data_IF_114040369510
#
_entry.id   IF_114040369510
#
_cell.length_a   1.000
_cell.length_b   1.000
_cell.length_c   1.000
_cell.angle_alpha   90.00
_cell.angle_beta   90.00
_cell.angle_gamma   90.00
#
_symmetry.space_group_name_H-M   'P 1'
#
loop_
_entity.id
_entity.type
_entity.pdbx_description
1 polymer ?
#
# COMPACT_ATOMS: atom_id res chain seq x y z
N UNK A 1 3.36 41.01 10.57
CA UNK A 1 4.63 41.81 9.52
C UNK A 1 4.65 40.79 8.43
N UNK A 2 4.02 40.52 6.95
CA UNK A 2 4.11 40.09 5.97
C UNK A 2 5.66 39.65 5.50
N UNK A 3 5.70 38.64 5.31
CA UNK A 3 7.19 38.24 5.09
C UNK A 3 6.67 37.57 3.91
N UNK A 4 6.79 38.44 2.82
CA UNK A 4 6.86 37.44 0.92
C UNK A 4 7.28 36.39 0.74
N UNK A 5 7.02 35.56 0.60
CA UNK A 5 7.94 34.09 0.03
C UNK A 5 8.30 34.41 -1.40
N UNK A 6 10.27 34.37 -1.40
CA UNK A 6 10.53 34.29 -2.55
C UNK A 6 11.19 33.11 -2.96
N UNK A 7 10.63 31.86 -3.22
CA UNK A 7 11.51 30.36 -3.47
C UNK A 7 10.51 29.50 -4.19
N UNK A 8 9.19 29.34 -4.86
CA UNK A 8 8.47 28.74 -5.50
C UNK A 8 8.82 28.75 -7.13
N UNK A 9 9.21 29.90 -7.12
CA UNK A 9 9.33 30.44 -8.72
C UNK A 9 10.47 30.00 -9.61
N UNK A 10 11.16 28.98 -8.92
CA UNK A 10 13.43 29.05 -9.85
C UNK A 10 13.34 27.93 -10.18
N UNK A 11 12.28 26.76 -10.07
CA UNK A 11 12.56 25.56 -10.07
C UNK A 11 12.56 25.23 -11.53
N UNK A 12 11.17 25.88 -12.30
CA UNK A 12 10.56 25.63 -13.99
C UNK A 12 11.15 25.68 -14.86
N UNK A 13 12.48 26.64 -14.75
CA UNK A 13 13.18 26.94 -16.63
C UNK A 13 15.10 26.86 -15.87
N UNK A 14 14.89 25.43 -16.34
CA UNK A 14 16.16 24.72 -16.87
C UNK A 14 16.08 23.03 -16.97
N UNK A 15 15.56 22.61 -17.94
CA UNK A 15 16.38 21.44 -18.60
C UNK A 15 14.89 20.24 -19.05
N UNK A 16 13.67 21.00 -19.49
CA UNK A 16 12.81 20.13 -20.62
C UNK A 16 13.25 20.14 -22.10
N UNK A 17 14.21 19.56 -22.14
CA UNK A 17 15.01 19.63 -23.58
C UNK A 17 14.35 17.92 -23.95
N UNK A 18 13.55 18.49 -24.79
CA UNK A 18 12.83 17.41 -25.82
C UNK A 18 13.08 15.69 -25.69
N UNK A 19 12.32 15.06 -24.79
CA UNK A 19 11.83 13.86 -25.31
C UNK A 19 10.88 12.68 -23.86
N UNK A 20 9.62 13.52 -24.52
CA UNK A 20 8.32 12.50 -23.32
C UNK A 20 7.27 13.63 -23.05
N UNK A 21 6.97 14.08 -24.52
CA UNK A 21 5.60 13.96 -24.53
C UNK A 21 4.11 13.05 -24.12
N UNK A 22 4.06 13.24 -22.83
CA UNK A 22 2.96 12.28 -22.41
C UNK A 22 2.07 12.36 -23.53
N UNK A 23 1.61 11.70 -24.13
CA UNK A 23 0.22 11.36 -24.91
C UNK A 23 -0.93 11.39 -24.34
N UNK A 24 -1.53 12.59 -23.35
CA UNK A 24 -2.51 12.41 -23.11
C UNK A 24 -3.63 12.83 -24.08
N UNK A 25 -3.76 12.00 -25.14
CA UNK A 25 -4.35 12.84 -26.66
C UNK A 25 -5.73 11.81 -26.37
N UNK A 26 -6.38 11.14 -26.11
CA UNK A 26 -7.50 9.96 -26.16
C UNK A 26 -8.77 10.30 -25.23
N UNK A 27 -8.31 10.89 -24.07
CA UNK A 27 -9.49 11.08 -23.45
C UNK A 27 -9.27 13.01 -22.74
N UNK A 28 -9.12 13.61 -23.75
CA UNK A 28 -8.79 15.56 -23.37
C UNK A 28 -9.79 15.78 -23.52
N UNK A 29 -11.29 15.55 -23.38
CA UNK A 29 -12.14 16.21 -22.90
C UNK A 29 -12.75 16.31 -21.71
N UNK A 30 -12.75 14.57 -20.64
CA UNK A 30 -13.07 14.15 -19.74
C UNK A 30 -11.97 14.73 -18.71
N UNK A 31 -10.75 14.45 -18.99
CA UNK A 31 -9.79 15.08 -17.88
C UNK A 31 -9.61 16.42 -18.18
N UNK A 32 -9.95 17.30 -19.02
CA UNK A 32 -9.84 19.28 -18.90
C UNK A 32 -11.39 19.13 -18.04
N UNK A 33 -12.75 18.68 -18.11
CA UNK A 33 -14.10 18.81 -17.12
C UNK A 33 -13.69 18.76 -16.19
N UNK A 34 -12.85 17.13 -16.20
CA UNK A 34 -12.56 17.11 -14.58
C UNK A 34 -11.62 18.36 -13.66
N UNK A 35 -10.55 18.60 -14.62
CA UNK A 35 -9.73 19.20 -13.75
C UNK A 35 -10.06 20.96 -13.36
N UNK A 36 -11.34 21.33 -14.56
CA UNK A 36 -11.54 22.59 -14.00
C UNK A 36 -12.56 22.66 -13.16
N UNK A 37 -13.36 21.70 -13.18
CA UNK A 37 -14.50 21.43 -12.12
C UNK A 37 -13.43 21.26 -10.61
N UNK A 38 -12.41 20.35 -10.64
CA UNK A 38 -11.91 19.87 -9.48
C UNK A 38 -10.85 21.04 -9.02
N UNK A 39 -10.91 22.09 -9.73
CA UNK A 39 -9.96 23.66 -9.97
C UNK A 39 -10.85 24.71 -9.43
N UNK A 40 -11.86 24.19 -9.34
CA UNK A 40 -12.78 25.65 -8.98
C UNK A 40 -13.44 25.03 -7.53
N UNK A 41 -13.31 24.01 -7.70
CA UNK A 41 -14.16 23.30 -6.14
C UNK A 41 -13.05 23.91 -4.85
N UNK A 42 -10.95 23.81 -5.80
CA UNK A 42 -10.18 23.73 -4.71
C UNK A 42 -10.26 25.53 -4.22
N UNK A 43 -10.68 26.61 -5.17
CA UNK A 43 -10.75 27.78 -5.32
C UNK A 43 -11.69 28.08 -4.24
N UNK A 44 -12.90 27.55 -4.05
CA UNK A 44 -13.97 27.52 -3.55
C UNK A 44 -13.88 27.22 -1.88
N UNK A 45 -13.53 26.05 -1.90
CA UNK A 45 -13.37 25.51 -0.38
C UNK A 45 -12.35 26.54 0.39
N UNK A 46 -11.10 26.62 -0.65
CA UNK A 46 -10.10 27.74 -0.25
C UNK A 46 -10.43 28.51 0.91
N UNK A 47 -11.52 29.68 -0.14
CA UNK A 47 -12.63 30.61 0.75
C UNK A 47 -13.06 30.60 1.44
N UNK A 48 -13.63 29.13 1.38
CA UNK A 48 -14.71 29.06 3.20
C UNK A 48 -13.70 28.52 3.85
N UNK A 49 -12.71 27.97 3.85
CA UNK A 49 -11.42 27.52 5.06
C UNK A 49 -10.99 28.35 6.07
N UNK A 50 -10.78 29.87 5.02
CA UNK A 50 -10.21 30.66 5.89
C UNK A 50 -10.79 31.02 7.48
N UNK A 51 -11.66 30.93 7.64
CA UNK A 51 -12.62 31.47 9.05
C UNK A 51 -13.46 30.51 9.57
N UNK A 52 -12.58 29.14 9.99
CA UNK A 52 -13.77 28.38 10.94
C UNK A 52 -14.86 29.31 12.08
N UNK A 53 -14.24 29.52 12.67
CA UNK A 53 -15.44 30.48 13.82
C UNK A 53 -16.40 30.93 13.07
N UNK A 54 -16.48 31.70 11.85
CA UNK A 54 -17.79 32.18 11.65
C UNK A 54 -18.27 31.35 9.99
N UNK A 55 -18.33 29.86 10.03
CA UNK A 55 -18.47 29.53 9.21
C UNK A 55 -19.85 28.96 9.71
N UNK A 56 -20.95 29.38 8.29
CA UNK A 56 -21.94 28.48 8.53
C UNK A 56 -21.87 27.03 8.47
N UNK A 57 -23.15 26.24 8.93
CA UNK A 57 -23.46 24.38 8.92
C UNK A 57 -23.51 24.91 7.12
N UNK A 58 -24.21 25.41 6.30
CA UNK A 58 -24.35 25.02 4.95
C UNK A 58 -22.50 25.13 3.98
N UNK A 59 -22.03 25.90 4.88
CA UNK A 59 -20.26 25.61 3.83
C UNK A 59 -19.35 24.76 4.87
N UNK A 60 -19.88 24.01 6.04
CA UNK A 60 -19.36 23.35 6.57
C UNK A 60 -19.68 21.80 5.67
N UNK A 61 -21.21 21.71 5.40
CA UNK A 61 -21.50 20.50 5.04
C UNK A 61 -21.45 20.42 3.06
N UNK A 62 -20.72 21.84 3.04
CA UNK A 62 -20.25 21.62 1.69
C UNK A 62 -18.73 21.21 1.99
N UNK A 63 -18.11 21.41 2.55
CA UNK A 63 -16.39 21.04 2.89
C UNK A 63 -16.38 19.49 2.97
N UNK A 64 -17.39 19.04 3.86
CA UNK A 64 -17.49 17.42 4.02
C UNK A 64 -17.86 16.70 2.88
N UNK A 65 -18.77 17.57 1.75
CA UNK A 65 -19.27 16.51 0.64
C UNK A 65 -18.15 16.86 -0.44
N UNK A 66 -17.78 17.83 -0.33
CA UNK A 66 -16.58 17.90 -1.65
C UNK A 66 -15.14 16.82 -0.84
N UNK A 67 -14.77 16.81 0.54
CA UNK A 67 -14.24 15.75 0.56
C UNK A 67 -14.54 14.08 0.74
N UNK A 68 -15.63 13.73 0.97
CA UNK A 68 -16.50 12.44 0.62
C UNK A 68 -16.46 12.34 -1.15
N UNK A 69 -16.37 13.38 -1.97
CA UNK A 69 -16.62 13.03 -3.13
C UNK A 69 -14.76 12.79 -3.69
N UNK A 70 -14.06 13.44 -3.25
CA UNK A 70 -12.27 12.83 -3.10
C UNK A 70 -12.44 11.92 -2.86
N UNK A 71 -12.90 10.90 -1.71
CA UNK A 71 -12.88 9.80 -0.73
C UNK A 71 -13.11 8.70 -1.80
N UNK A 72 -14.47 8.87 -2.14
CA UNK A 72 -15.21 7.95 -3.57
C UNK A 72 -14.84 7.94 -4.55
N UNK A 73 -14.23 9.09 -5.26
CA UNK A 73 -13.49 9.23 -6.58
C UNK A 73 -11.98 8.15 -5.94
N UNK A 74 -11.22 8.24 -5.03
CA UNK A 74 -9.97 7.85 -5.17
C UNK A 74 -10.59 5.93 -4.49
N UNK A 75 -11.93 5.83 -3.86
CA UNK A 75 -12.34 4.49 -3.98
C UNK A 75 -12.60 3.70 -5.14
N UNK A 76 -12.27 3.83 -6.12
CA UNK A 76 -12.61 3.21 -6.95
C UNK A 76 -11.49 2.37 -7.44
N UNK A 77 -11.64 0.81 -7.56
CA UNK A 77 -10.47 -0.07 -7.43
C UNK A 77 -10.38 -0.04 -8.89
N UNK A 78 -9.00 -0.27 -9.05
CA UNK A 78 -8.23 -0.67 -10.33
C UNK A 78 -8.62 -1.95 -10.75
N UNK A 79 -9.14 -1.73 -12.14
CA UNK A 79 -9.44 -3.21 -12.78
C UNK A 79 -7.78 -3.80 -13.89
N UNK A 80 -6.81 -4.23 -13.29
CA UNK A 80 -5.78 -4.97 -14.30
C UNK A 80 -5.98 -5.53 -15.55
N UNK A 81 -6.45 -6.21 -15.28
CA UNK A 81 -7.70 -6.86 -16.98
C UNK A 81 -7.77 -5.83 -17.52
N UNK A 82 -8.43 -5.32 -17.34
CA UNK A 82 -9.24 -3.62 -18.12
C UNK A 82 -7.95 -3.40 -18.67
N UNK A 83 -7.16 -2.77 -17.95
CA UNK A 83 -6.04 -1.56 -18.28
C UNK A 83 -5.56 -2.08 -18.87
N UNK A 84 -4.85 -3.54 -19.16
CA UNK A 84 -4.01 -4.04 -20.11
C UNK A 84 -2.56 -2.87 -20.10
N UNK A 85 -2.02 -2.32 -19.00
CA UNK A 85 -0.75 -1.56 -19.22
C UNK A 85 0.16 -2.53 -18.40
N UNK A 86 1.34 -2.00 -18.93
CA UNK A 86 2.46 -2.12 -18.57
C UNK A 86 3.32 -1.65 -17.50
N UNK A 87 4.30 -2.06 -16.87
CA UNK A 87 4.53 -1.84 -15.55
C UNK A 87 5.07 -0.24 -15.40
N UNK A 88 4.87 0.69 -14.73
CA UNK A 88 5.32 2.58 -14.94
C UNK A 88 4.53 3.10 -15.82
N UNK A 89 3.61 2.32 -16.58
CA UNK A 89 2.57 3.59 -17.03
C UNK A 89 1.75 4.05 -16.53
N UNK A 90 0.71 5.37 -16.70
CA UNK A 90 0.19 5.63 -15.31
C UNK A 90 -0.94 4.67 -15.11
N UNK A 91 -1.50 4.36 -14.03
CA UNK A 91 -2.91 3.69 -14.22
C UNK A 91 -3.63 5.05 -13.83
N UNK A 92 -5.20 4.66 -13.96
CA UNK A 92 -6.31 4.92 -13.33
C UNK A 92 -6.29 5.83 -12.48
N UNK A 93 -5.53 5.29 -11.45
CA UNK A 93 -5.63 6.06 -10.14
C UNK A 93 -4.18 6.60 -10.00
N UNK A 94 -3.40 6.65 -10.41
CA UNK A 94 -2.06 7.64 -10.96
C UNK A 94 -2.91 9.29 -11.79
N UNK A 95 -3.45 8.98 -12.96
CA UNK A 95 -4.40 9.77 -13.78
C UNK A 95 -5.05 10.86 -12.44
N UNK A 96 -6.11 10.20 -11.87
CA UNK A 96 -6.46 10.56 -10.33
C UNK A 96 -5.29 11.48 -9.77
N UNK A 97 -4.82 10.62 -9.08
CA UNK A 97 -3.67 11.71 -8.21
C UNK A 97 -2.81 12.85 -8.65
N UNK A 98 -2.71 12.61 -10.21
CA UNK A 98 -1.79 13.87 -10.52
C UNK A 98 -3.14 14.97 -10.99
N UNK A 99 -4.34 14.58 -11.06
CA UNK A 99 -5.23 15.64 -11.25
C UNK A 99 -5.28 16.49 -10.15
N UNK A 100 -5.82 15.69 -9.09
CA UNK A 100 -5.22 16.24 -7.36
C UNK A 100 -4.59 17.02 -7.10
N UNK A 101 -3.01 16.89 -7.80
CA UNK A 101 -1.86 17.50 -7.33
C UNK A 101 -2.15 18.90 -7.88
N UNK A 102 -2.28 18.59 -9.42
CA UNK A 102 -2.38 20.17 -10.30
C UNK A 102 -3.89 20.54 -9.97
N UNK A 103 -4.38 20.29 -9.50
CA UNK A 103 -5.47 21.28 -8.97
C UNK A 103 -5.74 21.72 -7.64
N UNK A 104 -4.77 21.54 -7.26
CA UNK A 104 -4.33 21.98 -5.78
C UNK A 104 -5.17 20.99 -4.63
N UNK A 105 -5.78 20.70 -4.57
CA UNK A 105 -6.81 19.39 -4.13
C UNK A 105 -6.20 18.59 -2.90
N UNK A 106 -4.64 18.20 -3.40
CA UNK A 106 -4.12 17.78 -2.08
C UNK A 106 -3.50 18.59 -1.28
N UNK A 107 -3.38 19.80 -0.96
CA UNK A 107 -2.97 20.98 -0.51
C UNK A 107 -4.03 21.16 0.74
N UNK A 108 -5.04 21.04 -0.04
CA UNK A 108 -6.60 21.40 0.78
C UNK A 108 -6.72 20.33 1.93
N UNK A 109 -6.21 19.03 1.32
CA UNK A 109 -6.57 17.74 1.90
C UNK A 109 -5.36 18.00 3.55
N UNK A 110 -4.42 18.55 3.01
CA UNK A 110 -3.16 18.85 4.02
C UNK A 110 -3.69 19.94 4.69
N UNK A 111 -3.82 20.49 4.63
CA UNK A 111 -4.35 22.10 5.41
C UNK A 111 -5.38 21.42 6.25
N UNK A 112 -6.57 20.22 5.73
CA UNK A 112 -7.93 20.14 6.94
C UNK A 112 -7.14 19.27 8.04
N UNK A 113 -5.98 18.30 7.47
CA UNK A 113 -5.49 17.64 8.26
C UNK A 113 -4.76 18.42 9.26
N UNK A 114 -3.89 19.26 9.11
CA UNK A 114 -2.78 20.50 9.66
C UNK A 114 -3.33 20.91 11.04
N UNK A 115 -4.77 21.13 10.22
CA UNK A 115 -5.54 21.95 11.96
C UNK A 115 -5.94 21.50 12.55
N UNK A 116 -5.92 21.66 13.85
CA UNK A 116 -6.74 21.17 14.71
C UNK A 116 -8.13 21.54 15.34
N UNK A 117 -8.53 22.95 14.32
CA UNK A 117 -9.32 23.20 14.31
C UNK A 117 -10.54 22.92 13.31
N UNK A 118 -10.32 22.34 12.72
CA UNK A 118 -11.18 20.94 11.51
C UNK A 118 -10.88 19.59 12.15
N UNK A 119 -11.10 19.16 13.09
CA UNK A 119 -11.34 17.73 13.61
C UNK A 119 -12.30 17.08 13.40
N UNK A 120 -13.55 17.52 13.12
CA UNK A 120 -14.54 17.29 12.19
C UNK A 120 -14.27 16.49 11.05
N UNK A 121 -13.13 16.77 10.26
CA UNK A 121 -13.04 16.39 8.99
C UNK A 121 -11.97 15.67 8.55
N UNK A 122 -11.26 15.21 10.45
CA UNK A 122 -10.05 14.25 9.70
C UNK A 122 -10.15 13.01 9.48
N UNK A 123 -11.30 12.38 10.14
CA UNK A 123 -11.36 10.79 9.41
C UNK A 123 -11.71 10.75 8.11
N UNK A 124 -12.28 11.96 7.28
CA UNK A 124 -12.18 12.21 6.05
C UNK A 124 -10.89 12.12 5.55
N UNK A 125 -10.20 12.89 5.91
CA UNK A 125 -9.12 13.22 5.74
C UNK A 125 -7.72 11.81 5.56
N UNK A 126 -7.68 11.32 6.62
CA UNK A 126 -7.17 9.91 6.74
C UNK A 126 -7.93 9.43 5.91
N UNK A 127 -8.98 8.95 5.57
CA UNK A 127 -9.37 8.26 4.43
C UNK A 127 -9.01 8.26 2.62
N UNK A 128 -8.73 9.82 2.62
CA UNK A 128 -8.45 10.41 1.77
C UNK A 128 -6.84 9.66 1.69
N UNK A 129 -6.07 10.23 2.68
CA UNK A 129 -4.22 9.97 2.18
C UNK A 129 -3.97 8.57 2.28
N UNK A 130 -5.23 7.52 3.14
CA UNK A 130 -4.99 6.36 2.77
C UNK A 130 -5.04 5.58 1.06
N UNK A 131 -5.85 6.32 0.92
CA UNK A 131 -6.58 5.80 -0.79
C UNK A 131 -5.37 6.69 -1.74
N UNK A 132 -5.27 8.07 -0.95
CA UNK A 132 -4.02 8.14 -2.00
C UNK A 132 -2.33 7.03 -2.56
N UNK A 133 -2.44 6.82 -1.45
CA UNK A 133 -1.16 5.78 -1.01
C UNK A 133 -1.51 4.29 -0.73
N UNK A 134 -2.73 3.86 -1.32
CA UNK A 134 -2.94 2.65 -1.58
C UNK A 134 -2.22 1.82 -2.29
N UNK A 135 -1.71 1.90 -3.83
CA UNK A 135 -1.26 1.51 -5.15
C UNK A 135 0.67 1.49 -4.34
N UNK A 136 1.23 2.07 -3.23
CA UNK A 136 2.46 2.52 -2.60
C UNK A 136 2.83 2.00 -1.75
N UNK A 137 3.67 1.67 -1.73
CA UNK A 137 5.03 0.76 -0.83
C UNK A 137 5.71 1.87 0.20
N UNK A 138 5.99 1.92 1.28
CA UNK A 138 6.88 3.32 1.87
C UNK A 138 8.28 3.20 1.23
N UNK A 139 8.48 2.13 1.03
CA UNK A 139 10.07 1.90 0.46
C UNK A 139 10.28 2.31 -0.93
N UNK A 140 8.89 2.22 -1.60
CA UNK A 140 9.19 2.55 -3.28
C UNK A 140 9.14 4.06 -3.02
N UNK A 141 8.15 5.16 -2.41
CA UNK A 141 8.90 6.13 -2.48
C UNK A 141 9.75 6.92 -1.84
N UNK A 142 10.49 6.22 -0.56
CA UNK A 142 11.85 6.39 -0.07
C UNK A 142 13.04 6.30 -0.56
N UNK A 143 12.72 5.67 -1.70
CA UNK A 143 13.86 5.07 -3.06
C UNK A 143 13.43 6.29 -4.12
N UNK A 144 12.53 6.91 -4.18
CA UNK A 144 12.15 8.06 -5.29
C UNK A 144 12.93 8.69 -5.15
N UNK A 145 14.01 9.64 -5.53
CA UNK A 145 14.18 10.72 -5.62
C UNK A 145 14.58 11.25 -7.17
N UNK A 146 15.17 12.68 -7.22
CA UNK A 146 14.95 13.41 -7.88
C UNK A 146 16.16 13.34 -8.66
N UNK A 147 17.13 12.37 -8.71
CA UNK A 147 17.87 11.89 -9.38
C UNK A 147 17.51 10.70 -9.14
N UNK A 148 17.40 9.93 -10.32
CA UNK A 148 17.21 8.84 -10.60
C UNK A 148 18.45 7.52 -10.29
N UNK A 149 18.69 7.09 -9.46
CA UNK A 149 19.73 6.43 -8.68
C UNK A 149 20.39 5.86 -10.06
N UNK A 150 21.67 5.68 -10.40
CA UNK A 150 22.42 5.00 -11.02
C UNK A 150 21.91 3.51 -10.98
N UNK A 151 21.94 3.19 -9.68
CA UNK A 151 21.61 2.02 -9.13
C UNK A 151 20.11 1.47 -9.99
N UNK A 152 19.00 2.24 -9.13
CA UNK A 152 17.97 2.24 -10.00
C UNK A 152 17.94 2.10 -11.86
N UNK A 153 18.68 2.87 -12.56
CA UNK A 153 18.42 2.60 -13.34
C UNK A 153 19.06 1.42 -14.23
N UNK A 154 20.34 0.77 -13.53
CA UNK A 154 20.96 -0.57 -13.67
C UNK A 154 20.16 -1.83 -13.41
N UNK A 155 19.10 -1.33 -12.01
CA UNK A 155 18.00 -2.67 -11.58
C UNK A 155 17.17 -2.46 -13.04
N UNK A 156 17.01 -1.36 -13.51
CA UNK A 156 15.75 -1.82 -14.33
C UNK A 156 16.06 -2.24 -16.06
N UNK A 157 17.50 -1.66 -16.45
CA UNK A 157 17.96 -2.59 -16.94
C UNK A 157 18.17 -3.48 -17.22
N UNK A 158 18.16 -4.45 -15.83
CA UNK A 158 19.15 -5.80 -16.00
C UNK A 158 17.45 -6.20 -15.38
N UNK A 159 16.79 -6.28 -15.16
CA UNK A 159 14.92 -6.53 -15.34
C UNK A 159 14.62 -6.41 -16.38
N UNK A 160 15.04 -5.79 -17.57
CA UNK A 160 14.16 -5.53 -18.94
C UNK A 160 15.13 -6.49 -19.60
N UNK A 161 16.12 -6.56 -18.90
CA UNK A 161 17.10 -7.85 -20.11
C UNK A 161 16.84 -8.76 -19.46
N UNK A 162 16.61 -9.07 -18.38
CA UNK A 162 15.91 -10.86 -17.68
C UNK A 162 14.51 -11.45 -17.98
N UNK A 163 13.82 -10.31 -18.52
CA UNK A 163 12.27 -10.28 -18.92
C UNK A 163 12.53 -10.68 -20.46
N UNK A 164 13.29 -9.87 -21.57
CA UNK A 164 14.22 -10.42 -23.11
C UNK A 164 14.51 -11.70 -22.96
N UNK A 165 15.29 -12.26 -21.57
CA UNK A 165 15.70 -13.60 -21.70
C UNK A 165 14.76 -14.81 -21.92
N UNK A 166 13.87 -14.32 -20.44
CA UNK A 166 12.40 -15.22 -20.30
C UNK A 166 12.10 -15.34 -21.48
N UNK A 167 11.64 -14.49 -22.03
CA UNK A 167 10.71 -14.60 -23.45
C UNK A 167 11.50 -15.32 -24.71
N UNK A 168 12.91 -14.69 -25.07
CA UNK A 168 14.03 -15.55 -25.35
C UNK A 168 13.94 -17.22 -25.38
N UNK A 169 14.10 -17.61 -24.44
CA UNK A 169 13.93 -18.84 -23.34
C UNK A 169 12.96 -19.29 -23.70
N UNK A 170 11.69 -19.01 -23.52
CA UNK A 170 10.29 -19.30 -24.28
C UNK A 170 10.23 -19.96 -25.57
N UNK A 171 10.63 -18.70 -26.29
CA UNK A 171 11.06 -19.23 -27.76
C UNK A 171 11.91 -19.93 -27.97
N UNK A 172 13.08 -20.51 -27.51
CA UNK A 172 14.05 -21.21 -27.54
C UNK A 172 13.58 -22.96 -27.17
N UNK A 173 13.11 -22.94 -26.14
CA UNK A 173 12.14 -24.22 -25.50
C UNK A 173 11.51 -24.72 -25.78
N UNK A 174 10.47 -24.25 -26.87
CA UNK A 174 9.49 -24.92 -27.80
C UNK A 174 10.04 -24.71 -29.34
N UNK A 175 11.27 -25.90 -29.13
CA UNK A 175 11.72 -26.14 -30.55
C UNK A 175 10.84 -26.70 -31.50
N UNK A 176 10.51 -26.30 -32.81
CA UNK A 176 9.59 -26.20 -33.89
C UNK A 176 9.70 -27.94 -33.76
N UNK A 177 7.87 -28.66 -33.79
CA UNK A 177 7.76 -29.74 -33.21
C UNK A 177 8.18 -30.81 -34.30
N UNK A 178 9.14 -31.10 -34.89
CA UNK A 178 9.46 -32.11 -36.03
C UNK A 178 8.93 -32.59 -36.66
N UNK A 179 7.72 -33.47 -35.64
CA UNK A 179 6.59 -34.50 -36.19
C UNK A 179 5.59 -33.87 -35.65
N UNK A 180 4.42 -34.26 -36.22
CA UNK A 180 2.93 -33.71 -35.34
C UNK A 180 2.60 -34.31 -33.99
N UNK A 181 1.64 -34.10 -33.34
CA UNK A 181 1.17 -34.37 -32.08
C UNK A 181 1.05 -35.89 -31.56
N UNK A 182 0.86 -36.11 -32.92
CA UNK A 182 0.18 -37.77 -33.36
C UNK A 182 1.12 -38.80 -33.30
N UNK A 183 2.53 -38.80 -33.63
CA UNK A 183 3.40 -39.17 -34.13
C UNK A 183 3.97 -39.81 -32.58
N UNK A 184 2.93 -40.14 -31.89
CA UNK A 184 3.75 -41.19 -31.05
C UNK A 184 4.17 -42.71 -31.00
N UNK A 185 5.48 -42.83 -30.94
CA UNK A 185 6.40 -44.23 -30.48
C UNK A 185 5.54 -45.15 -29.94
N UNK A 186 5.66 -46.20 -30.17
CA UNK A 186 5.48 -47.36 -29.47
C UNK A 186 6.85 -47.98 -28.47
N UNK A 187 6.39 -47.64 -27.52
CA UNK A 187 7.82 -48.63 -26.59
C UNK A 187 7.25 -49.77 -25.51
N UNK A 188 8.35 -50.74 -25.44
CA UNK A 188 8.21 -51.30 -24.40
C UNK A 188 9.10 -51.34 -23.18
N UNK A 189 8.27 -51.09 -22.05
CA UNK A 189 9.29 -51.30 -20.97
C UNK A 189 9.34 -52.24 -20.14
N UNK A 190 10.35 -52.84 -20.51
CA UNK A 190 10.96 -53.71 -19.63
C UNK A 190 11.30 -53.26 -18.03
N UNK A 191 10.59 -54.59 -17.46
CA UNK A 191 10.57 -55.06 -15.62
C UNK A 191 9.44 -54.13 -15.31
N UNK A 192 8.55 -53.67 -15.76
CA UNK A 192 6.93 -53.15 -15.49
C UNK A 192 6.13 -53.79 -15.95
N UNK A 193 5.37 -54.33 -14.87
CA UNK A 193 3.99 -55.72 -15.67
C UNK A 193 3.04 -54.85 -15.70
N UNK A 194 2.06 -55.00 -16.43
CA UNK A 194 0.66 -54.57 -16.82
C UNK A 194 -0.38 -55.84 -16.09
N UNK A 195 -1.29 -55.11 -16.24
CA UNK A 195 -2.66 -56.00 -15.07
C UNK A 195 -2.49 -57.43 -15.35
N UNK A 196 -2.34 -57.81 -16.94
CA UNK A 196 -1.84 -58.67 -17.66
C UNK A 196 -0.86 -59.71 -17.63
N UNK A 197 -0.09 -59.53 -16.34
CA UNK A 197 1.42 -59.63 -16.52
C UNK A 197 2.30 -59.41 -17.11
N UNK A 198 2.17 -59.12 -18.46
CA UNK A 198 3.51 -58.73 -19.59
C UNK A 198 3.77 -57.15 -19.35
N UNK A 199 4.41 -56.95 -20.17
CA UNK A 199 5.87 -55.98 -20.03
C UNK A 199 4.68 -54.31 -20.85
N UNK A 200 4.75 -53.50 -20.06
CA UNK A 200 3.67 -52.37 -20.30
C UNK A 200 4.05 -51.80 -21.64
N UNK A 201 3.10 -51.27 -22.36
CA UNK A 201 3.28 -50.51 -23.55
C UNK A 201 2.79 -49.44 -23.60
N UNK A 202 3.74 -48.43 -24.16
CA UNK A 202 3.31 -47.09 -23.71
C UNK A 202 3.46 -46.25 -25.61
N UNK A 203 2.64 -45.66 -26.25
CA UNK A 203 2.20 -44.80 -27.09
C UNK A 203 2.22 -43.10 -26.40
N UNK A 204 3.62 -43.22 -26.14
CA UNK A 204 4.44 -41.50 -25.99
C UNK A 204 5.23 -41.38 -26.48
N UNK A 205 5.84 -39.95 -26.61
CA UNK A 205 7.43 -39.79 -27.37
C UNK A 205 8.20 -40.09 -25.60
N UNK A 206 9.28 -40.89 -26.10
CA UNK A 206 10.48 -41.10 -25.20
C UNK A 206 10.62 -40.70 -23.90
N UNK A 207 10.86 -39.16 -24.26
CA UNK A 207 10.97 -38.39 -22.81
C UNK A 207 9.72 -38.54 -21.55
N UNK A 208 8.97 -38.56 -22.65
CA UNK A 208 7.14 -39.11 -21.33
C UNK A 208 7.50 -40.43 -21.05
N UNK A 209 8.29 -41.16 -21.54
CA UNK A 209 8.37 -43.00 -20.92
C UNK A 209 9.40 -42.84 -20.41
N UNK A 210 10.44 -42.08 -20.13
CA UNK A 210 11.49 -41.89 -19.26
C UNK A 210 10.70 -41.46 -17.85
N UNK A 211 9.64 -40.63 -17.47
CA UNK A 211 9.15 -39.85 -16.52
C UNK A 211 7.69 -40.48 -16.79
N UNK A 212 7.65 -41.77 -15.99
CA UNK A 212 6.19 -42.58 -15.87
C UNK A 212 5.86 -42.19 -14.46
N UNK A 213 4.81 -41.42 -14.27
CA UNK A 213 4.14 -41.32 -13.01
C UNK A 213 2.86 -41.17 -13.16
N UNK A 214 2.59 -42.36 -12.76
CA UNK A 214 1.34 -42.86 -12.72
C UNK A 214 -0.04 -42.15 -11.96
N UNK A 215 0.88 -41.23 -11.13
CA UNK A 215 -0.50 -40.21 -10.18
C UNK A 215 -0.86 -38.55 -11.43
N UNK A 216 -0.12 -38.66 -12.73
CA UNK A 216 -0.43 -37.53 -13.37
C UNK A 216 -2.22 -37.73 -14.10
N UNK A 217 -2.90 -38.66 -13.90
CA UNK A 217 -4.11 -38.56 -14.47
C UNK A 217 -4.76 -38.38 -12.67
N UNK A 218 -4.30 -38.35 -11.60
CA UNK A 218 -4.67 -37.97 -10.53
C UNK A 218 -5.08 -36.33 -10.18
N UNK A 219 -5.84 -36.07 -11.28
CA UNK A 219 -6.03 -34.63 -11.23
C UNK A 219 -6.42 -34.11 -9.26
N UNK A 220 -5.32 -33.93 -8.87
CA UNK A 220 -5.39 -32.60 -7.93
C UNK A 220 -6.87 -31.99 -7.72
N UNK A 221 -7.38 -32.10 -6.55
CA UNK A 221 -8.87 -32.06 -6.39
C UNK A 221 -8.84 -30.33 -6.38
N UNK A 222 -9.42 -29.61 -7.53
CA UNK A 222 -9.28 -28.46 -8.00
C UNK A 222 -9.84 -27.80 -6.77
N UNK A 223 -9.16 -26.72 -6.40
CA UNK A 223 -9.50 -25.97 -5.15
C UNK A 223 -10.48 -25.04 -5.85
N UNK A 224 -11.94 -24.86 -4.97
CA UNK A 224 -13.02 -24.62 -5.51
C UNK A 224 -12.66 -23.01 -6.53
N UNK A 225 -12.98 -22.55 -7.27
CA UNK A 225 -12.81 -21.18 -8.33
C UNK A 225 -13.64 -20.52 -7.61
N UNK A 226 -14.80 -20.61 -6.65
CA UNK A 226 -15.53 -19.83 -6.16
C UNK A 226 -14.83 -19.11 -4.97
N UNK A 227 -13.94 -19.46 -4.76
CA UNK A 227 -12.77 -18.39 -3.78
C UNK A 227 -12.42 -17.55 -4.41
N UNK A 228 -12.69 -16.41 -4.68
CA UNK A 228 -12.25 -15.55 -4.45
C UNK A 228 -10.69 -15.24 -4.27
N UNK A 229 -10.08 -15.10 -5.61
CA UNK A 229 -8.35 -15.33 -5.04
C UNK A 229 -8.24 -14.00 -4.98
N UNK A 230 -7.62 -13.92 -3.49
CA UNK A 230 -6.57 -13.00 -2.87
C UNK A 230 -6.49 -11.87 -3.98
N UNK A 231 -6.81 -10.49 -3.79
CA UNK A 231 -5.85 -9.84 -5.07
C UNK A 231 -4.70 -10.06 -4.50
N UNK A 232 -4.04 -10.58 -5.95
CA UNK A 232 -2.44 -10.93 -5.91
C UNK A 232 -2.40 -9.48 -5.75
N UNK A 233 -1.37 -8.97 -4.57
CA UNK A 233 -0.98 -7.42 -4.68
C UNK A 233 0.05 -7.48 -5.93
N UNK A 234 -0.61 -7.29 -7.24
CA UNK A 234 0.58 -6.95 -8.32
C UNK A 234 1.27 -5.57 -7.70
N UNK A 235 2.65 -5.82 -7.47
CA UNK A 235 3.66 -4.91 -7.08
C UNK A 235 3.90 -3.86 -8.44
N UNK A 236 2.27 -3.48 -8.89
CA UNK A 236 2.70 -2.38 -10.16
C UNK A 236 3.37 -1.38 -9.08
N UNK A 237 4.72 -0.95 -10.18
CA UNK A 237 4.72 0.33 -9.86
C UNK A 237 4.22 1.59 -10.67
N UNK A 238 3.60 2.55 -10.27
CA UNK A 238 3.39 3.48 -10.37
C UNK A 238 4.49 4.53 -11.84
N UNK A 239 3.63 5.21 -12.18
CA UNK A 239 4.70 6.22 -12.90
C UNK A 239 5.74 7.03 -11.98
N UNK A 240 6.93 7.57 -12.41
CA UNK A 240 7.78 8.07 -11.55
C UNK A 240 7.43 9.27 -11.05
N UNK A 241 7.18 10.36 -11.96
CA UNK A 241 6.45 11.46 -11.75
C UNK A 241 5.12 11.50 -10.55
N UNK A 242 4.38 10.48 -10.45
CA UNK A 242 3.38 10.65 -9.58
C UNK A 242 4.22 10.20 -8.14
N UNK A 243 5.60 9.07 -8.49
CA UNK A 243 5.82 8.47 -7.20
C UNK A 243 6.57 10.14 -6.93
N UNK A 244 6.83 10.70 -7.15
CA UNK A 244 7.93 11.83 -6.78
C UNK A 244 6.99 12.89 -6.03
N UNK A 245 6.12 12.66 -6.44
CA UNK A 245 5.08 13.81 -5.83
C UNK A 245 4.42 13.48 -4.94
N UNK A 246 3.77 12.38 -4.88
CA UNK A 246 3.58 11.78 -3.62
C UNK A 246 5.13 11.24 -2.31
N UNK A 247 5.89 11.61 -2.83
CA UNK A 247 7.11 11.62 -1.64
C UNK A 247 7.10 12.88 -1.18
N UNK A 248 7.16 13.94 -2.32
CA UNK A 248 6.92 15.36 -1.66
C UNK A 248 5.71 15.53 -0.89
N UNK A 249 4.89 15.37 -0.78
CA UNK A 249 3.52 14.93 -0.48
C UNK A 249 3.68 14.20 1.02
N UNK A 250 4.32 13.30 0.78
CA UNK A 250 4.49 12.14 2.63
C UNK A 250 5.49 13.45 3.38
N UNK A 251 6.48 13.87 2.81
CA UNK A 251 7.66 14.79 3.65
C UNK A 251 6.76 16.05 4.65
N UNK A 252 5.88 16.62 3.15
CA UNK A 252 4.92 17.75 3.68
C UNK A 252 3.80 16.77 5.01
N UNK A 253 3.36 16.04 5.11
CA UNK A 253 2.40 15.94 6.06
C UNK A 253 3.23 15.21 6.99
N UNK A 254 4.19 14.57 6.67
CA UNK A 254 5.09 14.37 8.02
C UNK A 254 5.15 15.66 8.78
N UNK A 255 5.78 16.49 8.27
CA UNK A 255 6.34 17.86 8.92
C UNK A 255 5.35 18.88 9.26
N UNK A 256 4.22 19.04 8.73
CA UNK A 256 3.22 20.16 9.05
C UNK A 256 1.75 19.26 9.61
N UNK A 257 1.59 17.84 9.15
CA UNK A 257 0.09 17.24 9.86
C UNK A 257 0.47 15.83 10.55
N UNK A 258 0.88 14.86 10.15
CA UNK A 258 1.00 13.79 10.97
C UNK A 258 0.74 13.52 12.58
N UNK A 259 1.80 14.39 13.40
CA UNK A 259 1.51 14.53 14.89
C UNK A 259 -0.30 15.00 15.12
N UNK A 260 -0.64 16.19 14.76
CA UNK A 260 -1.42 16.44 14.54
C UNK A 260 -2.80 15.70 14.42
N UNK A 261 -2.75 15.02 13.37
CA UNK A 261 -3.64 13.97 12.39
C UNK A 261 -3.53 12.47 13.19
N UNK A 262 -2.63 12.04 13.54
CA UNK A 262 -2.55 10.64 14.89
C UNK A 262 -2.99 11.06 15.89
N UNK A 263 -2.92 12.60 16.20
CA UNK A 263 -3.23 12.61 18.02
C UNK A 263 -4.66 12.77 17.92
N UNK A 264 -5.21 13.76 16.73
CA UNK A 264 -6.91 14.20 17.00
C UNK A 264 -7.95 12.77 16.55
N UNK A 265 -7.21 11.93 15.63
CA UNK A 265 -8.37 10.65 14.99
C UNK A 265 -8.11 9.54 15.96
N UNK A 266 -7.00 9.64 16.88
CA UNK A 266 -6.85 8.50 18.09
C UNK A 266 -7.68 8.77 19.07
N UNK A 267 -7.75 9.97 19.23
CA UNK A 267 -8.82 11.13 20.32
C UNK A 267 -10.57 10.81 20.23
N UNK A 268 -10.84 10.92 18.79
CA UNK A 268 -12.11 10.32 18.64
C UNK A 268 -12.40 9.28 18.19
N UNK A 269 -11.50 7.96 17.93
CA UNK A 269 -11.94 6.59 17.72
C UNK A 269 -11.65 6.26 19.57
N UNK A 270 -10.71 6.92 20.68
CA UNK A 270 -10.94 6.18 21.48
C UNK A 270 -12.17 6.55 22.48
N UNK A 271 -12.66 7.89 21.97
CA UNK A 271 -14.06 8.58 22.57
C UNK A 271 -15.67 7.32 21.81
N UNK A 272 -15.50 7.12 20.55
CA UNK A 272 -16.30 6.67 19.86
C UNK A 272 -16.06 5.20 19.61
N UNK A 273 -15.26 4.52 20.97
CA UNK A 273 -15.30 3.14 20.89
C UNK A 273 -15.98 2.41 21.08
N UNK A 274 -17.37 2.91 21.92
CA UNK A 274 -18.59 2.54 22.04
C UNK A 274 -19.96 2.18 21.07
N UNK A 275 -19.74 2.71 20.14
CA UNK A 275 -20.73 3.22 19.03
C UNK A 275 -20.25 1.94 17.86
N UNK A 276 -19.39 1.34 17.71
CA UNK A 276 -19.18 0.42 16.88
C UNK A 276 -18.85 0.86 15.33
N UNK A 277 -18.69 2.05 15.17
CA UNK A 277 -18.99 2.41 13.86
C UNK A 277 -17.60 3.13 13.20
N UNK A 278 -16.59 3.21 13.66
CA UNK A 278 -15.04 3.72 13.23
C UNK A 278 -14.27 2.49 12.56
N UNK A 279 -13.39 2.63 11.27
CA UNK A 279 -12.61 1.49 11.09
C UNK A 279 -11.29 2.09 11.60
N UNK A 280 -11.10 1.60 13.08
CA UNK A 280 -9.78 1.63 13.10
C UNK A 280 -8.30 1.53 12.47
N UNK A 281 -8.68 1.03 11.80
CA UNK A 281 -7.51 0.50 10.64
C UNK A 281 -6.77 1.29 9.86
N UNK A 282 -7.92 2.68 9.35
CA UNK A 282 -6.67 3.58 8.07
C UNK A 282 -5.83 4.26 9.23
N UNK A 283 -6.18 4.37 10.61
CA UNK A 283 -4.87 4.85 11.73
C UNK A 283 -4.10 4.64 11.85
N UNK A 284 -4.34 2.99 11.98
CA UNK A 284 -3.13 1.90 11.90
C UNK A 284 -2.33 1.96 10.50
N UNK A 285 -2.79 1.52 9.66
CA UNK A 285 -1.93 1.85 8.40
C UNK A 285 -1.43 2.91 8.21
N UNK A 286 -2.20 4.33 8.39
CA UNK A 286 -1.34 5.42 8.46
C UNK A 286 0.05 5.45 9.65
N UNK A 287 -0.33 5.30 10.13
CA UNK A 287 0.87 5.28 11.66
C UNK A 287 2.05 4.46 10.88
N UNK A 288 1.71 3.01 10.35
CA UNK A 288 2.65 2.55 9.77
C UNK A 288 3.51 2.85 8.99
N UNK A 289 2.32 3.21 7.56
CA UNK A 289 2.79 3.75 6.27
C UNK A 289 4.03 4.50 6.52
N UNK A 290 3.80 5.70 7.51
CA UNK A 290 3.87 7.73 7.62
C UNK A 290 5.31 6.96 8.24
N UNK A 291 5.76 5.65 9.49
CA UNK A 291 6.67 5.84 10.66
C UNK A 291 7.49 5.13 9.75
N UNK A 292 7.17 3.81 8.69
CA UNK A 292 8.11 2.97 7.77
C UNK A 292 9.04 4.08 6.73
N UNK A 293 8.11 4.92 6.21
CA UNK A 293 8.59 6.05 4.91
C UNK A 293 9.69 6.89 5.93
N UNK A 294 9.20 7.28 7.08
CA UNK A 294 10.30 8.36 7.85
C UNK A 294 11.41 7.76 8.48
N UNK A 295 11.27 6.48 8.57
CA UNK A 295 12.83 5.71 8.99
C UNK A 295 13.44 5.16 7.93
N UNK A 296 12.72 5.29 6.49
CA UNK A 296 13.72 4.53 5.55
C UNK A 296 14.20 5.65 4.95
N UNK A 297 13.62 6.75 5.42
CA UNK A 297 13.71 8.55 4.54
C UNK A 297 14.89 9.00 5.09
N UNK A 298 15.15 8.26 6.25
CA UNK A 298 15.99 8.84 7.51
C UNK A 298 15.94 10.51 8.18
N UNK A 299 14.46 10.67 7.98
CA UNK A 299 14.17 11.91 8.65
C UNK A 299 13.96 12.04 10.31
N UNK A 300 13.93 13.21 10.40
CA UNK A 300 14.21 13.39 11.97
C UNK A 300 12.56 12.56 12.81
N UNK A 301 13.28 11.96 13.85
CA UNK A 301 11.81 11.42 14.51
C UNK A 301 11.36 12.10 15.33
N UNK A 302 11.25 13.24 15.88
CA UNK A 302 10.38 14.39 16.33
C UNK A 302 9.28 14.27 15.36
N UNK A 303 9.30 13.97 14.03
CA UNK A 303 8.07 13.86 12.85
C UNK A 303 6.65 13.32 12.97
N UNK A 304 7.66 12.16 13.98
CA UNK A 304 6.33 10.78 13.99
C UNK A 304 6.47 10.88 15.74
N UNK A 305 6.62 11.85 16.34
CA UNK A 305 6.76 11.73 18.23
C UNK A 305 5.36 11.28 18.73
N UNK A 306 4.11 11.50 18.12
CA UNK A 306 2.99 11.06 18.79
C UNK A 306 2.70 9.89 18.45
N UNK A 307 3.11 9.37 17.61
CA UNK A 307 3.06 7.21 17.66
C UNK A 307 4.18 7.03 18.14
N UNK A 308 5.77 7.57 18.38
CA UNK A 308 6.88 7.07 18.89
C UNK A 308 6.36 7.30 20.69
N UNK A 309 4.93 6.80 21.16
CA UNK A 309 4.83 7.31 22.64
C UNK A 309 4.09 6.36 23.82
N UNK A 310 4.33 5.32 24.32
CA UNK A 310 3.49 4.83 25.54
C UNK A 310 2.29 4.48 25.34
N UNK A 311 1.68 5.51 24.85
CA UNK A 311 0.39 5.40 24.66
C UNK A 311 0.03 5.25 23.55
N UNK A 312 0.31 5.40 22.17
CA UNK A 312 0.59 4.42 21.22
C UNK A 312 0.53 2.86 21.12
N UNK A 313 1.60 2.63 21.31
CA UNK A 313 2.25 1.44 21.86
C UNK A 313 1.09 0.47 22.38
N UNK A 314 0.23 1.09 23.79
CA UNK A 314 -0.91 0.82 24.94
C UNK A 314 -1.59 0.43 23.63
N UNK A 315 -2.20 1.65 23.03
CA UNK A 315 -3.35 1.83 21.96
C UNK A 315 -3.40 0.58 20.66
N UNK A 316 -2.25 0.45 20.39
CA UNK A 316 -2.14 -0.70 19.21
C UNK A 316 -2.37 -1.89 19.85
N UNK A 317 -1.67 -2.19 21.08
CA UNK A 317 -1.55 -3.50 21.81
C UNK A 317 -3.31 -4.23 22.50
N UNK A 318 -3.68 -2.94 22.36
CA UNK A 318 -5.28 -3.05 22.86
C UNK A 318 -6.22 -3.27 21.55
N UNK A 319 -6.26 -3.01 20.56
CA UNK A 319 -6.66 -3.25 19.51
C UNK A 319 -6.27 -4.80 19.28
N UNK A 320 -4.69 -5.26 18.94
CA UNK A 320 -4.62 -6.23 18.60
C UNK A 320 -4.98 -7.74 19.97
N UNK A 321 -5.34 -7.20 20.36
CA UNK A 321 -5.99 -8.27 22.02
C UNK A 321 -7.66 -8.14 21.30
N UNK A 322 -8.08 -6.96 21.31
CA UNK A 322 -9.72 -7.05 20.86
C UNK A 322 -10.34 -7.47 19.66
N UNK A 323 -8.98 -7.47 18.68
CA UNK A 323 -9.45 -8.30 17.40
C UNK A 323 -8.88 -9.74 17.25
N UNK A 324 -8.34 -10.04 18.19
CA UNK A 324 -7.86 -11.70 18.73
C UNK A 324 -9.14 -12.39 19.28
N UNK A 325 -9.43 -11.72 20.55
CA UNK A 325 -11.10 -11.80 20.86
C UNK A 325 -12.20 -11.94 19.94
N UNK A 326 -12.24 -10.82 19.04
CA UNK A 326 -13.58 -10.67 17.95
C UNK A 326 -13.09 -12.22 17.33
N UNK A 327 -11.58 -12.23 16.86
CA UNK A 327 -11.77 -13.48 15.70
C UNK A 327 -12.84 -14.89 16.37
N UNK A 328 -12.48 -15.17 18.00
CA UNK A 328 -12.94 -15.77 18.24
C UNK A 328 -14.38 -16.21 18.69
N UNK A 329 -14.71 -15.15 19.27
CA UNK A 329 -16.38 -14.80 19.78
C UNK A 329 -16.89 -14.67 18.52
N UNK A 330 -16.74 -13.60 17.93
CA UNK A 330 -17.38 -13.72 16.48
C UNK A 330 -17.27 -14.20 15.24
N UNK A 331 -17.38 -15.45 14.58
CA UNK A 331 -17.27 -16.12 14.29
C UNK A 331 -17.58 -15.92 12.73
N UNK A 332 -18.68 -15.18 12.67
CA UNK A 332 -19.21 -14.75 11.35
C UNK A 332 -18.41 -13.92 10.29
N UNK A 333 -17.79 -12.91 11.33
CA UNK A 333 -17.01 -12.08 10.53
C UNK A 333 -15.42 -12.13 10.96
N UNK A 334 -14.56 -13.14 11.56
CA UNK A 334 -13.64 -13.76 11.71
C UNK A 334 -12.61 -13.19 10.93
N UNK A 335 -12.59 -13.17 9.09
CA UNK A 335 -12.03 -12.79 8.44
C UNK A 335 -11.99 -11.71 8.23
N UNK A 336 -12.55 -10.69 8.75
CA UNK A 336 -12.59 -8.86 8.82
C UNK A 336 -11.94 -9.02 10.00
N UNK A 337 -12.07 -9.22 11.31
CA UNK A 337 -11.61 -9.42 12.51
C UNK A 337 -10.05 -9.65 11.91
N UNK A 338 -9.24 -10.86 11.66
CA UNK A 338 -8.71 -11.16 11.02
C UNK A 338 -7.05 -10.33 10.22
N UNK A 339 -8.17 -9.35 9.35
CA UNK A 339 -7.50 -8.73 8.53
C UNK A 339 -7.11 -7.06 9.06
N UNK A 340 -8.02 -6.87 10.16
CA UNK A 340 -7.92 -5.58 10.88
C UNK A 340 -6.76 -5.85 11.85
N UNK A 341 -6.65 -7.08 13.01
CA UNK A 341 -5.47 -7.68 13.39
C UNK A 341 -4.04 -7.67 12.62
N UNK A 342 -4.48 -8.40 11.53
CA UNK A 342 -3.15 -7.93 10.34
C UNK A 342 -2.60 -6.87 10.39
N UNK A 343 -3.02 -5.92 10.02
CA UNK A 343 -2.57 -4.31 9.80
C UNK A 343 -2.51 -4.02 11.38
N UNK A 344 -3.19 -4.17 12.77
CA UNK A 344 -2.90 -3.66 14.10
C UNK A 344 -0.92 -4.65 14.15
N UNK A 345 -1.00 -5.71 13.83
CA UNK A 345 0.22 -6.40 13.66
C UNK A 345 1.54 -5.70 12.94
N UNK A 346 0.92 -5.45 11.56
CA UNK A 346 2.15 -4.59 10.82
C UNK A 346 2.76 -3.72 11.40
N UNK A 347 1.44 -2.83 12.27
CA UNK A 347 1.59 -1.46 13.15
C UNK A 347 2.47 -1.66 13.79
N UNK A 348 2.50 -2.37 14.98
CA UNK A 348 2.90 -2.81 16.04
C UNK A 348 4.56 -3.30 15.62
N UNK A 349 4.92 -3.64 14.78
CA UNK A 349 6.28 -4.81 14.17
C UNK A 349 6.68 -3.24 13.43
N UNK A 350 6.11 -2.05 12.89
CA UNK A 350 6.96 -0.78 12.93
C UNK A 350 7.12 -0.24 13.74
N UNK A 351 6.29 0.09 15.01
CA UNK A 351 6.49 0.46 15.89
C UNK A 351 8.23 0.29 16.51
N UNK A 352 8.18 -1.34 16.77
CA UNK A 352 9.40 -1.65 16.78
C UNK A 352 10.47 -1.76 16.89
N UNK A 353 10.10 -1.51 14.93
CA UNK A 353 11.48 -1.21 14.18
C UNK A 353 11.76 0.42 14.60
N UNK A 354 10.80 1.06 14.40
CA UNK A 354 11.14 2.54 15.11
C UNK A 354 12.44 2.59 15.75
N UNK A 355 11.68 1.96 17.33
CA UNK A 355 12.33 1.99 18.32
C UNK A 355 13.43 1.24 18.45
N UNK A 356 13.97 0.71 17.48
CA UNK A 356 15.39 -0.05 17.04
C UNK A 356 16.28 0.92 16.42
N UNK A 357 15.77 2.00 15.55
CA UNK A 357 15.88 2.77 14.62
C UNK A 357 16.25 4.37 15.86
N UNK A 358 15.78 4.26 16.91
CA UNK A 358 16.26 5.41 18.22
C UNK A 358 16.94 4.75 18.71
N UNK A 359 17.71 3.81 18.60
CA UNK A 359 18.72 3.35 19.43
C UNK A 359 19.89 3.77 18.37
N UNK A 360 19.57 3.68 17.15
CA UNK A 360 21.31 3.81 16.45
C UNK A 360 21.14 5.56 16.50
N UNK A 361 20.44 6.60 16.81
CA UNK A 361 20.58 7.65 16.91
C UNK A 361 21.21 8.31 17.80
N UNK A 362 22.52 8.87 17.52
CA UNK A 362 23.73 9.28 18.57
C UNK A 362 22.66 11.22 19.12
N UNK A 363 21.55 10.84 19.83
CA UNK A 363 20.89 11.88 20.56
C UNK A 363 20.59 11.57 22.36
N UNK A 364 21.02 12.34 23.00
CA UNK A 364 20.64 11.91 24.25
C UNK A 364 19.52 11.59 24.82
N UNK A 365 18.41 12.65 24.09
CA UNK A 365 17.16 12.50 23.83
C UNK A 365 16.29 11.49 23.62
N UNK A 366 16.73 11.07 22.38
CA UNK A 366 16.92 9.99 21.57
C UNK A 366 17.07 8.94 22.20
N UNK A 367 18.19 8.72 23.55
CA UNK A 367 18.03 7.41 24.11
C UNK A 367 17.71 7.32 25.64
N UNK A 368 17.21 8.49 25.83
CA UNK A 368 16.12 8.74 26.78
C UNK A 368 14.74 8.37 26.81
N UNK A 369 14.36 8.24 25.49
CA UNK A 369 13.21 8.35 25.39
C UNK A 369 13.35 6.70 24.76
N UNK A 370 14.42 6.21 24.12
CA UNK A 370 14.89 4.79 23.98
C UNK A 370 14.38 3.99 25.23
N UNK A 371 14.92 4.35 26.35
CA UNK A 371 15.18 3.46 27.24
C UNK A 371 13.61 3.59 28.30
N UNK A 372 12.89 4.63 28.15
CA UNK A 372 11.44 5.22 28.58
C UNK A 372 10.95 3.96 28.02
N UNK A 373 10.95 4.04 26.57
CA UNK A 373 9.58 3.18 25.63
C UNK A 373 10.35 1.35 26.05
N UNK A 374 11.77 1.33 26.11
CA UNK A 374 11.97 -0.35 26.33
C UNK A 374 11.58 -0.90 27.50
N UNK A 375 11.87 -0.05 28.66
CA UNK A 375 11.00 -0.26 30.38
C UNK A 375 9.63 -0.37 29.99
N UNK A 376 8.37 0.42 29.67
CA UNK A 376 7.39 0.39 29.40
C UNK A 376 6.25 -0.44 28.29
N UNK A 377 7.15 -1.00 27.22
CA UNK A 377 6.58 -1.78 25.98
C UNK A 377 7.38 -3.27 26.16
N UNK A 378 8.64 -3.26 26.41
CA UNK A 378 9.78 -4.42 26.15
C UNK A 378 9.73 -5.48 27.76
N UNK A 379 9.47 -4.70 29.01
CA UNK A 379 9.38 -5.43 30.07
C UNK A 379 8.30 -5.62 30.85
N UNK A 380 6.88 -5.54 29.71
CA UNK A 380 5.60 -5.52 30.51
C UNK A 380 5.10 -6.59 29.86
N UNK A 381 5.03 -7.65 30.75
CA UNK A 381 4.23 -8.38 30.63
C UNK A 381 3.28 -9.14 29.21
N UNK A 382 2.49 -8.55 29.12
CA UNK A 382 1.08 -8.06 28.71
C UNK A 382 1.61 -8.23 27.07
N UNK A 383 2.79 -7.12 26.77
CA UNK A 383 3.35 -7.27 25.28
C UNK A 383 4.01 -8.90 24.79
N UNK A 384 4.55 -9.04 25.84
CA UNK A 384 5.32 -10.21 25.94
C UNK A 384 4.49 -11.47 25.48
N UNK A 385 3.12 -11.75 26.06
CA UNK A 385 2.27 -12.75 26.05
C UNK A 385 1.26 -12.20 24.47
N UNK A 386 1.25 -11.37 24.53
CA UNK A 386 0.09 -11.35 23.42
C UNK A 386 1.04 -11.59 21.99
N UNK A 387 2.23 -11.68 21.90
CA UNK A 387 2.88 -12.13 20.27
C UNK A 387 3.34 -13.47 20.68
N UNK A 388 3.60 -13.67 22.04
CA UNK A 388 3.86 -15.41 21.63
C UNK A 388 2.09 -16.00 22.02
N UNK A 389 1.23 -15.64 22.36
CA UNK A 389 -0.12 -16.13 21.94
C UNK A 389 -0.21 -16.03 20.39
N UNK A 390 -0.13 -14.82 20.39
CA UNK A 390 -0.30 -14.97 18.07
C UNK A 390 0.42 -16.08 17.54
N UNK A 391 2.04 -16.27 18.00
CA UNK A 391 2.80 -17.36 17.45
C UNK A 391 1.73 -18.98 17.62
N UNK A 392 1.15 -18.82 18.36
CA UNK A 392 0.69 -20.64 19.51
C UNK A 392 -0.34 -20.20 18.85
N UNK A 393 -1.54 -19.40 18.21
CA UNK A 393 -2.52 -19.67 17.92
C UNK A 393 -2.45 -19.14 16.42
N UNK A 394 -1.17 -19.52 15.88
CA UNK A 394 -1.44 -19.26 13.91
C UNK A 394 -1.75 -20.82 13.78
N UNK A 395 -2.79 -20.68 12.15
CA UNK A 395 -3.29 -21.69 11.75
C UNK A 395 -3.48 -21.36 10.55
N UNK A 396 -2.58 -21.68 9.74
CA UNK A 396 -2.19 -21.79 8.22
C UNK A 396 -3.49 -21.92 7.46
N UNK A 397 -4.44 -23.01 8.04
CA UNK A 397 -5.50 -23.19 7.32
C UNK A 397 -6.73 -22.11 7.29
N UNK A 398 -6.88 -21.34 8.79
CA UNK A 398 -7.44 -20.09 8.64
C UNK A 398 -6.63 -18.55 8.32
N UNK A 399 -5.63 -18.40 8.62
CA UNK A 399 -5.23 -17.46 8.19
C UNK A 399 -4.44 -16.82 6.86
N UNK A 400 -4.44 -17.96 6.13
CA UNK A 400 -4.31 -17.43 4.62
C UNK A 400 -4.96 -17.43 3.68
N UNK A 401 -6.38 -17.93 4.23
CA UNK A 401 -7.39 -18.25 3.31
C UNK A 401 -8.47 -17.03 3.75
#
# INVERSE_FOLDING_TARGET
MTAHRPCVQAIYNDGLTNDGTFVLLDNGLIANTMFVTAYSIAVSCRRTLNDWAIRSEEQSLMIERVLVLIRNVLQVPANPEAECRADNDASLHDQVIWALHQSGLMDLVLFVVSSSDEHQFHLHGLEILCLLYREQTAESLADASLQRSLAEKQRDEQELLAARRRERQRHQTKPPVARHSRFGGTYVIRNMKSVSDRDIICHQPLERVMSIDFDREKNQQKRSFRHIKEEVQLTRRSAFSVRLCLREFCIEILRSAYNTLVREVRRVLERNAGTGSHDDSYLLWAIRFFMEFNRLSGMQLELVSESLSVQCFHWVLTRMQHDMDMIVSDKKQARVWAKRLHVALQTFRELLLSLLALQKVKDDRALALFDMLLNNVCYVLEYRETILHLLMNYNEAHSTK
#
